data_IF_392003140378
#
_entry.id   IF_392003140378
#
_cell.length_a   1.000
_cell.length_b   1.000
_cell.length_c   1.000
_cell.angle_alpha   90.00
_cell.angle_beta   90.00
_cell.angle_gamma   90.00
#
_symmetry.space_group_name_H-M   'P 1'
#
loop_
_entity.id
_entity.type
_entity.pdbx_description
1 polymer ?
#
# COMPACT_ATOMS: atom_id res chain seq x y z
N UNK A 1 1.28 9.56 -22.55
CA UNK A 1 1.12 9.02 -21.21
C UNK A 1 2.09 9.45 -20.01
N UNK A 2 1.27 8.89 -18.80
CA UNK A 2 2.27 9.18 -17.60
C UNK A 2 3.10 8.11 -17.74
N UNK A 3 4.36 9.05 -16.95
CA UNK A 3 5.44 8.09 -16.08
C UNK A 3 5.42 7.65 -15.10
N UNK A 4 6.31 6.71 -14.38
CA UNK A 4 6.31 6.16 -13.24
C UNK A 4 6.08 6.94 -12.33
N UNK A 5 6.58 7.70 -12.12
CA UNK A 5 6.62 9.33 -11.27
C UNK A 5 5.13 9.42 -11.25
N UNK A 6 4.62 10.13 -12.23
CA UNK A 6 3.44 10.29 -12.16
C UNK A 6 2.21 9.43 -11.58
N UNK A 7 2.32 8.34 -12.06
CA UNK A 7 1.56 7.34 -11.89
C UNK A 7 1.62 7.35 -10.22
N UNK A 8 2.95 6.98 -9.77
CA UNK A 8 3.05 6.60 -8.10
C UNK A 8 2.58 7.85 -7.77
N UNK A 9 2.49 9.32 -7.83
CA UNK A 9 2.13 10.22 -7.10
C UNK A 9 0.61 9.87 -7.34
N UNK A 10 -0.04 9.97 -8.77
CA UNK A 10 -1.36 9.57 -8.67
C UNK A 10 -1.94 8.68 -7.69
N UNK A 11 -1.39 7.41 -7.43
CA UNK A 11 -1.75 6.30 -6.21
C UNK A 11 -1.44 6.71 -4.93
N UNK A 12 -0.82 7.78 -4.93
CA UNK A 12 -0.08 8.66 -3.12
C UNK A 12 -1.69 9.21 -2.98
N UNK A 13 -2.05 10.31 -4.06
CA UNK A 13 -3.28 10.96 -3.77
C UNK A 13 -4.49 10.78 -4.23
N UNK A 14 -4.60 9.37 -4.66
CA UNK A 14 -5.94 9.30 -5.06
C UNK A 14 -6.76 8.50 -4.08
N UNK A 15 -8.09 8.21 -4.21
CA UNK A 15 -9.04 7.10 -3.59
C UNK A 15 -8.42 6.06 -4.04
N UNK A 16 -9.36 5.13 -3.10
CA UNK A 16 -9.14 3.69 -3.29
C UNK A 16 -9.60 3.34 -4.75
N UNK A 17 -10.93 3.97 -5.10
CA UNK A 17 -11.51 3.31 -6.64
C UNK A 17 -10.34 4.41 -7.37
N UNK A 18 -9.57 5.30 -7.69
CA UNK A 18 -9.14 6.19 -8.31
C UNK A 18 -7.63 5.49 -8.76
N UNK A 19 -6.72 4.82 -7.47
CA UNK A 19 -6.07 4.46 -7.43
C UNK A 19 -5.74 3.15 -7.71
N UNK A 20 -6.65 2.40 -8.14
CA UNK A 20 -7.04 0.77 -8.51
C UNK A 20 -7.26 1.39 -10.36
N UNK A 21 -7.49 2.60 -10.86
CA UNK A 21 -7.60 2.23 -12.07
C UNK A 21 -6.72 2.69 -12.77
N UNK A 22 -5.55 3.37 -11.96
CA UNK A 22 -3.69 3.22 -12.77
C UNK A 22 -3.27 1.71 -12.88
N UNK A 23 -3.55 0.95 -12.54
CA UNK A 23 -3.07 -0.44 -12.90
C UNK A 23 -3.55 -0.54 -14.04
N UNK A 24 -2.92 -1.44 -14.58
CA UNK A 24 -2.66 -2.27 -16.24
C UNK A 24 -3.56 -3.52 -15.61
N UNK A 25 -4.92 -4.41 -16.42
CA UNK A 25 -5.39 -5.50 -16.61
C UNK A 25 -4.49 -6.38 -15.80
N UNK A 26 -3.25 -6.65 -15.79
CA UNK A 26 -2.44 -7.67 -15.41
C UNK A 26 -1.21 -7.20 -14.32
N UNK A 27 -1.84 -5.78 -14.04
CA UNK A 27 -0.37 -5.48 -13.00
C UNK A 27 -1.26 -5.70 -11.54
N UNK A 28 -0.15 -5.48 -10.57
CA UNK A 28 0.00 -6.24 -9.32
C UNK A 28 0.48 -5.25 -8.41
N UNK A 29 -0.43 -5.26 -7.23
CA UNK A 29 0.12 -4.38 -6.25
C UNK A 29 0.79 -5.45 -4.91
N UNK A 30 1.72 -5.19 -4.55
CA UNK A 30 2.67 -6.18 -3.76
C UNK A 30 3.13 -5.64 -2.58
N UNK A 31 2.91 -6.05 -1.05
CA UNK A 31 3.33 -6.27 -0.14
C UNK A 31 3.50 -7.04 0.50
N UNK A 32 4.71 -7.59 0.15
CA UNK A 32 5.62 -9.25 0.22
C UNK A 32 5.19 -9.64 2.15
N UNK A 33 6.01 -8.34 3.08
CA UNK A 33 5.92 -8.46 4.37
C UNK A 33 4.68 -8.67 4.80
N UNK A 34 3.53 -8.28 4.28
CA UNK A 34 1.93 -9.26 4.53
C UNK A 34 2.13 -10.45 5.08
N UNK A 35 2.68 -11.00 4.21
CA UNK A 35 2.61 -12.43 4.36
C UNK A 35 3.18 -13.32 5.67
N UNK A 36 3.97 -12.43 6.06
CA UNK A 36 4.77 -12.81 7.79
C UNK A 36 3.34 -12.32 8.52
N UNK A 37 2.46 -11.65 8.14
CA UNK A 37 1.22 -11.84 9.28
C UNK A 37 -0.17 -12.63 8.89
N UNK A 38 0.37 -13.43 7.67
CA UNK A 38 -0.72 -14.30 7.50
C UNK A 38 -2.06 -13.51 6.15
N UNK A 39 -1.62 -12.45 5.94
CA UNK A 39 -2.23 -11.79 4.56
C UNK A 39 -1.94 -11.88 3.04
N UNK A 40 -2.52 -11.91 2.81
CA UNK A 40 -2.14 -12.00 0.99
C UNK A 40 -1.34 -10.48 0.69
N UNK A 41 0.02 -11.11 0.41
CA UNK A 41 0.94 -10.21 -0.14
C UNK A 41 0.72 -9.73 -1.46
N UNK A 42 0.18 -10.21 -2.56
CA UNK A 42 -0.20 -9.67 -3.66
C UNK A 42 -1.79 -9.90 -4.67
N UNK A 43 -1.80 -8.63 -4.78
CA UNK A 43 -3.29 -8.46 -5.54
C UNK A 43 -3.06 -7.96 -6.78
N UNK A 44 -3.53 -8.95 -8.22
CA UNK A 44 -3.73 -8.33 -9.39
C UNK A 44 -4.94 -8.44 -10.03
N UNK A 45 -4.59 -7.06 -10.83
CA UNK A 45 -5.49 -6.93 -11.37
C UNK A 45 -6.26 -5.53 -11.09
N UNK A 46 -7.30 -4.62 -11.52
CA UNK A 46 -7.62 -3.40 -10.83
C UNK A 46 -8.64 -3.95 -10.19
N UNK A 47 -9.96 -4.86 -10.50
CA UNK A 47 -10.53 -5.49 -9.47
C UNK A 47 -10.44 -5.80 -8.20
N UNK A 48 -9.33 -6.73 -8.35
CA UNK A 48 -9.03 -6.88 -6.79
C UNK A 48 -8.04 -6.05 -6.04
N UNK A 49 -7.20 -5.36 -6.69
CA UNK A 49 -6.54 -4.23 -6.21
C UNK A 49 -7.44 -3.05 -5.41
N UNK A 50 -8.61 -3.15 -5.86
CA UNK A 50 -9.56 -2.15 -5.42
C UNK A 50 -10.39 -2.65 -4.42
N UNK A 51 -10.64 -3.51 -4.65
CA UNK A 51 -11.35 -4.42 -3.24
C UNK A 51 -10.69 -4.39 -2.01
N UNK A 52 -9.21 -4.67 -2.61
CA UNK A 52 -7.76 -4.36 -1.05
C UNK A 52 -7.70 -2.74 -0.85
N UNK A 53 -7.88 -1.70 -1.40
CA UNK A 53 -7.76 -0.38 -1.63
C UNK A 53 -8.87 0.04 -0.70
N UNK A 54 -10.05 -0.57 -0.77
CA UNK A 54 -11.05 0.24 -0.67
C UNK A 54 -11.53 -1.03 0.80
N UNK A 55 -11.12 -1.99 1.30
CA UNK A 55 -11.13 -2.34 2.83
C UNK A 55 -9.99 -1.64 3.40
N UNK A 56 -8.57 -1.19 3.14
CA UNK A 56 -7.57 -0.13 3.62
C UNK A 56 -8.56 1.10 3.79
N UNK A 57 -8.34 1.20 3.08
CA UNK A 57 -9.11 3.20 3.24
C UNK A 57 -10.54 3.14 4.00
N UNK A 58 -11.28 2.04 4.46
CA UNK A 58 -12.54 2.18 4.89
C UNK A 58 -12.74 1.66 5.93
N UNK A 59 -11.73 0.33 6.04
CA UNK A 59 -12.39 -0.58 7.63
C UNK A 59 -11.13 -0.46 8.42
N UNK A 60 -9.74 -0.59 7.80
CA UNK A 60 -8.16 -0.80 8.60
C UNK A 60 -8.17 0.71 8.47
N UNK A 61 -7.90 1.84 8.31
CA UNK A 61 -7.69 3.16 8.31
C UNK A 61 -8.77 3.73 7.68
N UNK A 62 -10.05 4.53 8.40
CA UNK A 62 -10.72 4.95 7.97
C UNK A 62 -10.05 6.72 8.34
N UNK A 63 -10.73 7.63 6.60
CA UNK A 63 -10.15 8.63 6.45
C UNK A 63 -8.60 8.46 6.02
N UNK A 64 -8.21 7.20 5.70
CA UNK A 64 -6.73 6.95 4.96
C UNK A 64 -6.26 8.41 4.52
N UNK A 65 -5.03 8.41 4.34
CA UNK A 65 -4.12 9.53 3.80
C UNK A 65 -2.71 9.46 4.19
N UNK A 66 -1.60 9.55 3.12
CA UNK A 66 -0.71 9.81 2.82
C UNK A 66 0.40 10.56 3.10
N UNK A 67 1.44 11.03 4.07
CA UNK A 67 1.53 11.80 4.32
C UNK A 67 3.12 11.71 3.95
N UNK A 68 3.91 13.03 4.39
CA UNK A 68 5.77 13.20 4.69
C UNK A 68 6.20 12.28 2.73
N UNK A 69 5.45 12.55 1.81
CA UNK A 69 5.82 11.95 0.57
C UNK A 69 7.15 12.24 0.12
N UNK A 70 8.47 11.79 -0.65
CA UNK A 70 9.12 11.40 -0.82
C UNK A 70 9.31 10.84 -2.10
N UNK A 71 9.82 11.44 -3.35
CA UNK A 71 10.46 10.59 -4.06
C UNK A 71 11.73 10.15 -4.53
N UNK A 72 12.79 9.25 -4.53
CA UNK A 72 13.81 9.61 -4.24
C UNK A 72 15.03 9.23 -5.97
N UNK A 73 14.25 8.40 -6.72
CA UNK A 73 14.89 8.03 -8.10
C UNK A 73 13.43 7.76 -8.75
N UNK A 74 13.15 8.69 -9.98
CA UNK A 74 12.56 8.44 -11.31
C UNK A 74 13.32 7.99 -12.59
N UNK A 75 12.51 7.35 -13.69
CA UNK A 75 12.95 7.50 -15.14
C UNK A 75 11.57 7.26 -15.05
N UNK A 76 11.74 6.96 -16.97
CA UNK A 76 9.86 6.80 -17.59
C UNK A 76 9.41 5.97 -17.02
N UNK A 77 9.92 4.56 -16.81
CA UNK A 77 9.67 3.30 -16.72
C UNK A 77 9.47 2.93 -15.07
N UNK A 78 10.18 3.62 -14.13
CA UNK A 78 10.12 3.40 -12.83
C UNK A 78 10.41 4.22 -11.76
N UNK A 79 9.41 4.64 -10.90
CA UNK A 79 9.82 5.20 -9.43
C UNK A 79 10.34 4.61 -8.47
N UNK A 80 10.58 5.24 -7.39
CA UNK A 80 11.13 4.80 -5.86
C UNK A 80 10.60 5.96 -5.02
N UNK A 81 9.74 5.48 -3.83
CA UNK A 81 9.38 6.41 -3.23
C UNK A 81 8.97 6.19 -1.41
N UNK A 82 9.13 6.99 -0.99
CA UNK A 82 9.11 6.66 0.74
C UNK A 82 7.04 7.73 1.22
N UNK A 83 6.37 7.31 1.52
CA UNK A 83 5.29 8.02 2.19
C UNK A 83 4.94 6.93 3.30
N UNK A 84 4.18 7.63 4.45
CA UNK A 84 3.80 7.24 5.75
C UNK A 84 2.35 7.52 6.23
N UNK A 85 1.42 6.90 6.70
CA UNK A 85 0.30 7.29 7.30
C UNK A 85 0.41 7.60 8.78
N UNK A 86 -0.51 8.33 9.36
CA UNK A 86 -0.44 8.41 11.04
C UNK A 86 -1.91 8.09 11.36
N UNK A 87 -2.54 7.21 11.61
CA UNK A 87 -3.99 7.06 11.86
C UNK A 87 -4.17 5.62 12.50
N UNK A 88 -5.55 5.96 13.28
CA UNK A 88 -6.43 5.18 14.07
C UNK A 88 -6.21 3.82 13.62
N UNK A 89 -6.38 3.01 13.69
CA UNK A 89 -6.98 1.54 13.12
C UNK A 89 -8.53 1.40 13.36
N UNK A 90 -9.22 1.14 12.58
CA UNK A 90 -10.76 0.72 12.72
C UNK A 90 -10.83 -0.37 13.06
N UNK A 91 -9.83 -1.32 13.04
CA UNK A 91 -10.13 -2.92 13.41
C UNK A 91 -9.47 -3.04 15.10
N UNK A 92 -8.07 -2.53 15.34
CA UNK A 92 -7.30 -2.94 16.49
C UNK A 92 -7.71 -1.56 17.93
N UNK A 93 -8.20 -0.71 17.04
CA UNK A 93 -8.00 0.70 17.72
C UNK A 93 -6.97 1.39 17.83
N UNK A 94 -5.85 0.95 17.69
CA UNK A 94 -4.44 1.03 18.10
C UNK A 94 -4.06 2.13 17.01
N UNK A 95 -3.64 3.56 17.26
CA UNK A 95 -2.54 3.91 16.77
C UNK A 95 -1.63 3.66 15.86
N UNK A 96 -1.17 3.84 14.59
CA UNK A 96 -0.68 3.42 13.25
C UNK A 96 0.27 4.26 12.89
N UNK A 97 1.86 4.45 13.11
CA UNK A 97 2.77 5.02 12.29
C UNK A 97 3.64 4.26 11.34
N UNK A 98 3.14 3.70 10.02
CA UNK A 98 3.78 3.24 9.37
C UNK A 98 3.95 3.50 7.98
N UNK A 99 5.36 3.79 8.00
CA UNK A 99 5.88 3.60 6.91
C UNK A 99 6.28 2.65 5.48
N UNK A 100 5.83 3.32 4.47
CA UNK A 100 6.21 2.06 3.49
C UNK A 100 7.31 2.87 2.32
N UNK A 101 7.87 2.18 1.56
CA UNK A 101 9.07 2.50 0.40
C UNK A 101 7.86 1.70 -0.52
N UNK A 102 7.53 2.82 -2.01
CA UNK A 102 7.21 2.01 -2.61
C UNK A 102 8.05 1.93 -4.01
N UNK A 103 8.00 0.72 -4.98
CA UNK A 103 8.79 0.74 -6.55
C UNK A 103 7.52 0.02 -6.86
N UNK A 104 7.66 1.81 -7.88
CA UNK A 104 6.74 1.80 -8.94
C UNK A 104 7.37 1.43 -10.55
N UNK A 105 6.70 0.15 -11.36
CA UNK A 105 7.14 0.10 -12.42
C UNK A 105 5.86 0.04 -13.43
N UNK A 106 6.06 1.11 -14.57
CA UNK A 106 5.14 1.44 -15.21
C UNK A 106 5.31 1.04 -16.76
N UNK A 107 4.22 0.27 -17.35
CA UNK A 107 4.29 0.16 -19.09
C UNK A 107 3.11 0.32 -19.74
N UNK A 108 3.22 1.59 -21.03
CA UNK A 108 2.38 2.05 -21.66
C UNK A 108 1.09 2.53 -20.82
N UNK A 109 1.79 3.84 -20.03
CA UNK A 109 1.04 4.71 -19.01
C UNK A 109 0.11 4.39 -18.27
N UNK A 110 0.64 2.86 -17.42
CA UNK A 110 -0.11 2.24 -16.87
C UNK A 110 0.62 1.49 -15.56
N UNK A 111 0.45 1.59 -14.02
CA UNK A 111 1.24 0.46 -13.06
C UNK A 111 1.14 -0.80 -13.57
N UNK A 112 2.61 -1.54 -13.91
CA UNK A 112 2.61 -2.67 -14.08
C UNK A 112 2.64 -3.43 -12.76
N UNK A 113 3.46 -2.96 -12.03
CA UNK A 113 3.77 -3.47 -10.42
C UNK A 113 4.15 -2.16 -9.76
N UNK A 114 3.54 -2.29 -8.46
CA UNK A 114 3.73 -1.26 -7.38
C UNK A 114 3.84 -2.26 -6.00
N UNK A 115 5.40 -2.40 -6.19
CA UNK A 115 5.32 -3.18 -4.61
C UNK A 115 6.06 -2.40 -3.37
N UNK A 116 5.75 -2.50 -2.36
CA UNK A 116 5.65 -2.12 -1.17
C UNK A 116 6.25 -2.69 0.22
N UNK A 117 7.71 -2.04 0.20
CA UNK A 117 8.45 -2.33 1.76
C UNK A 117 7.26 -1.31 2.81
N UNK A 118 7.10 -2.39 3.90
CA UNK A 118 6.68 -1.92 5.60
C UNK A 118 7.09 -2.10 6.46
N UNK A 119 6.71 -1.62 7.26
CA UNK A 119 7.12 -1.58 8.89
C UNK A 119 6.55 -2.86 9.32
N UNK A 120 6.90 -4.21 9.65
CA UNK A 120 5.38 -5.32 9.72
C UNK A 120 5.23 -5.00 11.51
N UNK A 121 5.60 -4.40 12.08
CA UNK A 121 5.84 -3.82 13.73
C UNK A 121 4.05 -3.21 13.40
N UNK A 122 4.28 -2.49 13.23
CA UNK A 122 3.27 -1.24 12.85
C UNK A 122 2.02 -1.54 12.15
N UNK A 123 2.27 -2.54 10.99
CA UNK A 123 0.73 -3.46 10.10
C UNK A 123 0.61 -3.81 11.53
N UNK A 124 1.08 -4.60 12.57
CA UNK A 124 0.47 -5.80 13.13
C UNK A 124 -0.24 -5.04 14.30
N UNK A 125 0.18 -3.93 14.46
CA UNK A 125 -0.80 -3.05 15.80
C UNK A 125 -1.58 -2.57 14.51
N UNK A 126 -1.87 -2.29 13.59
CA UNK A 126 -3.11 -1.75 12.61
C UNK A 126 -4.39 -3.36 12.72
N UNK A 127 -3.53 -4.20 12.70
CA UNK A 127 -4.44 -5.81 12.59
C UNK A 127 -4.99 -6.21 13.55
N UNK A 128 -3.92 -5.89 15.01
CA UNK A 128 -4.44 -7.11 15.93
C UNK A 128 -4.55 -6.41 17.16
N UNK A 129 -5.29 -6.74 18.16
CA UNK A 129 -5.36 -5.64 19.62
C UNK A 129 -4.45 -5.79 20.44
N UNK A 130 -3.46 -6.98 19.97
CA UNK A 130 -1.78 -6.73 20.76
C UNK A 130 -1.20 -6.27 19.76
N UNK A 131 -1.03 -6.23 18.77
CA UNK A 131 0.00 -6.33 17.87
C UNK A 131 0.72 -7.48 17.77
N UNK A 132 1.96 -7.26 17.11
CA UNK A 132 3.06 -8.61 16.38
C UNK A 132 3.04 -9.37 17.79
N UNK A 133 2.52 -9.26 19.36
CA UNK A 133 2.31 -10.37 20.11
C UNK A 133 1.47 -11.18 20.02
N UNK A 134 0.34 -11.34 19.49
CA UNK A 134 -0.92 -11.65 18.78
C UNK A 134 -0.11 -13.05 17.45
N UNK A 135 0.75 -12.22 16.77
CA UNK A 135 1.47 -13.16 15.83
C UNK A 135 2.47 -14.13 16.25
N UNK A 136 3.16 -13.33 17.38
CA UNK A 136 4.29 -14.58 17.97
C UNK A 136 3.66 -15.65 18.51
N UNK A 137 2.96 -15.36 19.46
CA UNK A 137 2.51 -16.28 20.28
C UNK A 137 1.59 -17.53 19.25
N UNK A 138 1.41 -17.22 18.12
CA UNK A 138 0.54 -18.45 17.36
C UNK A 138 1.64 -19.33 16.59
N UNK A 139 2.83 -18.83 16.40
CA UNK A 139 4.05 -19.23 16.01
C UNK A 139 4.49 -20.49 16.39
#
# INVERSE_FOLDING_TARGET
MKTAKQLLQAYIDGSAQDSATLFADNGALELPYLADLGVEPRYEGPRNIGAFLTFLHEKMYPGFKFVDVKIYIDTPDQAFGEYTIHQKSGISGRLVHQRFFGHCVAANGKIFLLREALNVLAAADGMFPNGIGDVINKR
#
